data_IF_205510235957
#
_entry.id   IF_205510235957
#
_cell.length_a   1.000
_cell.length_b   1.000
_cell.length_c   1.000
_cell.angle_alpha   90.00
_cell.angle_beta   90.00
_cell.angle_gamma   90.00
#
_symmetry.space_group_name_H-M   'P 1'
#
loop_
_entity.id
_entity.type
_entity.pdbx_description
1 polymer ?
#
# COMPACT_ATOMS: atom_id res chain seq x y z
N UNK A 1 55.10 -43.32 -8.05
CA UNK A 1 55.18 -42.06 -8.99
C UNK A 1 54.18 -42.67 -9.92
N UNK A 2 52.54 -41.94 -10.07
CA UNK A 2 52.32 -40.36 -10.71
C UNK A 2 52.28 -41.26 -12.22
N UNK A 3 50.76 -40.90 -12.63
CA UNK A 3 49.88 -40.39 -13.75
C UNK A 3 50.29 -41.15 -15.41
N UNK A 4 49.46 -40.59 -15.83
CA UNK A 4 48.23 -39.67 -16.10
C UNK A 4 46.78 -40.31 -16.79
N UNK A 5 45.89 -39.55 -16.81
CA UNK A 5 44.79 -39.60 -17.68
C UNK A 5 44.61 -39.77 -18.84
N UNK A 6 43.51 -40.50 -19.41
CA UNK A 6 43.04 -40.43 -21.07
C UNK A 6 41.52 -40.04 -21.08
N UNK A 7 40.91 -39.27 -21.51
CA UNK A 7 39.27 -38.56 -21.69
C UNK A 7 38.71 -39.32 -22.45
N UNK A 8 37.67 -39.91 -22.34
CA UNK A 8 36.28 -40.03 -23.47
C UNK A 8 35.13 -40.04 -22.96
N UNK A 9 35.27 -38.49 -23.18
CA UNK A 9 34.41 -37.65 -23.42
C UNK A 9 33.43 -37.58 -24.50
N UNK A 10 32.74 -38.54 -25.19
CA UNK A 10 32.28 -39.09 -26.58
C UNK A 10 31.11 -39.86 -26.43
N UNK A 11 29.60 -39.21 -25.94
CA UNK A 11 28.74 -39.93 -26.50
C UNK A 11 27.61 -40.37 -25.16
N UNK A 12 27.20 -38.83 -24.65
CA UNK A 12 25.96 -38.27 -24.48
C UNK A 12 25.38 -37.47 -25.06
N UNK A 13 25.19 -38.36 -26.04
CA UNK A 13 24.01 -37.39 -27.00
C UNK A 13 22.57 -38.64 -26.77
N UNK A 14 21.79 -38.07 -26.06
CA UNK A 14 20.65 -37.65 -25.94
C UNK A 14 19.75 -38.19 -26.36
N UNK A 15 19.21 -39.67 -25.40
CA UNK A 15 18.55 -40.41 -26.46
C UNK A 15 17.05 -39.95 -26.03
N UNK A 16 16.46 -38.70 -26.70
CA UNK A 16 15.40 -38.31 -26.91
C UNK A 16 14.58 -39.65 -27.33
N UNK A 17 13.84 -40.56 -26.22
CA UNK A 17 13.05 -41.24 -26.74
C UNK A 17 11.95 -40.96 -27.77
N UNK A 18 12.01 -41.68 -28.94
CA UNK A 18 11.48 -41.47 -30.34
C UNK A 18 9.95 -40.96 -29.89
N UNK A 19 9.52 -39.27 -29.74
CA UNK A 19 8.03 -39.40 -29.97
C UNK A 19 7.51 -39.10 -31.00
N UNK A 20 6.98 -40.98 -31.09
CA UNK A 20 6.11 -41.40 -32.10
C UNK A 20 4.64 -40.88 -31.70
N UNK A 21 4.05 -40.34 -32.39
CA UNK A 21 2.21 -39.79 -32.19
C UNK A 21 2.01 -41.70 -31.83
N UNK A 22 1.00 -41.66 -30.66
CA UNK A 22 0.17 -43.08 -30.31
C UNK A 22 -0.68 -43.10 -31.81
N UNK A 23 -0.71 -44.07 -32.32
CA UNK A 23 -1.60 -44.20 -33.43
C UNK A 23 -3.37 -44.34 -33.04
N UNK A 24 -4.20 -44.03 -33.66
CA UNK A 24 -5.29 -44.03 -33.25
C UNK A 24 -5.75 -45.39 -32.28
N UNK A 25 -5.51 -46.46 -32.72
CA UNK A 25 -6.04 -47.80 -31.90
C UNK A 25 -5.40 -48.27 -30.62
N UNK A 26 -3.97 -47.31 -30.71
CA UNK A 26 -2.84 -46.68 -29.21
C UNK A 26 -3.68 -46.19 -28.03
N UNK A 27 -4.34 -45.17 -28.98
CA UNK A 27 -4.96 -44.40 -27.93
C UNK A 27 -6.29 -44.90 -27.26
N UNK A 28 -6.95 -45.42 -28.26
CA UNK A 28 -8.05 -46.14 -27.86
C UNK A 28 -7.99 -47.12 -26.90
N UNK A 29 -7.13 -48.17 -26.98
CA UNK A 29 -6.65 -48.64 -26.30
C UNK A 29 -6.23 -48.69 -24.89
N UNK A 30 -5.79 -47.37 -24.64
CA UNK A 30 -4.90 -46.59 -23.51
C UNK A 30 -6.57 -45.84 -22.59
N UNK A 31 -6.99 -45.31 -23.49
CA UNK A 31 -8.04 -45.19 -22.85
C UNK A 31 -9.12 -45.65 -22.54
N UNK A 32 -9.52 -46.94 -22.82
CA UNK A 32 -9.72 -47.83 -22.67
C UNK A 32 -8.98 -48.58 -20.75
N UNK A 33 -8.33 -48.96 -21.05
CA UNK A 33 -7.31 -49.77 -20.41
C UNK A 33 -7.29 -48.41 -18.74
N UNK A 34 -7.36 -46.89 -19.07
CA UNK A 34 -7.47 -45.83 -18.17
C UNK A 34 -8.61 -46.29 -17.55
N UNK A 35 -9.88 -46.50 -18.13
CA UNK A 35 -10.88 -46.25 -17.99
C UNK A 35 -11.14 -47.44 -17.13
N UNK A 36 -11.01 -48.59 -17.65
CA UNK A 36 -11.07 -50.12 -16.53
C UNK A 36 -10.31 -49.93 -15.42
N UNK A 37 -8.58 -48.92 -15.23
CA UNK A 37 -7.84 -49.12 -14.36
C UNK A 37 -8.27 -47.81 -13.55
N UNK A 38 -9.34 -47.10 -13.67
CA UNK A 38 -10.26 -45.88 -12.70
C UNK A 38 -11.42 -46.92 -12.40
N UNK A 39 -11.91 -47.62 -12.76
CA UNK A 39 -13.33 -48.87 -12.05
C UNK A 39 -12.38 -49.83 -11.38
N UNK A 40 -11.28 -50.53 -11.63
CA UNK A 40 -11.20 -51.24 -10.69
C UNK A 40 -10.44 -50.78 -9.43
N UNK A 41 -9.69 -49.55 -9.44
CA UNK A 41 -9.54 -48.59 -8.56
C UNK A 41 -10.97 -48.31 -7.09
N UNK A 42 -12.29 -48.13 -8.24
CA UNK A 42 -12.87 -47.86 -7.68
C UNK A 42 -13.74 -48.93 -6.49
N UNK A 43 -14.00 -50.09 -7.00
CA UNK A 43 -14.25 -51.72 -6.81
C UNK A 43 -13.18 -52.03 -5.79
N UNK A 44 -11.84 -51.68 -5.63
CA UNK A 44 -11.17 -51.99 -4.94
C UNK A 44 -10.94 -50.78 -3.19
N UNK A 45 -12.01 -49.95 -3.81
CA UNK A 45 -12.00 -49.30 -2.51
C UNK A 45 -12.51 -49.50 -1.43
N UNK A 46 -12.28 -49.75 -0.45
CA UNK A 46 -12.53 -49.76 1.20
C UNK A 46 -13.59 -49.17 1.08
N UNK A 47 -14.99 -49.55 1.78
CA UNK A 47 -16.06 -48.92 2.51
C UNK A 47 -15.44 -47.76 3.35
N UNK A 48 -16.47 -47.04 3.66
CA UNK A 48 -16.23 -45.68 4.58
C UNK A 48 -16.64 -46.26 6.08
N UNK A 49 -16.98 -47.72 6.01
CA UNK A 49 -16.72 -48.53 7.68
C UNK A 49 -15.50 -49.28 8.12
N UNK A 50 -14.45 -48.94 6.47
CA UNK A 50 -13.28 -49.85 6.98
C UNK A 50 -12.53 -48.58 7.91
N UNK A 51 -11.98 -49.29 8.81
CA UNK A 51 -10.98 -48.95 9.97
C UNK A 51 -9.95 -48.02 9.75
N UNK A 52 -9.10 -48.55 8.56
CA UNK A 52 -8.04 -47.39 7.77
C UNK A 52 -8.85 -46.23 7.49
N UNK A 53 -10.12 -46.28 6.67
CA UNK A 53 -10.96 -44.94 5.93
C UNK A 53 -10.93 -44.36 7.01
N UNK A 54 -11.75 -44.40 8.25
CA UNK A 54 -12.22 -43.92 9.16
C UNK A 54 -11.24 -43.15 10.03
N UNK A 55 -9.68 -44.05 10.58
CA UNK A 55 -8.72 -43.61 10.65
C UNK A 55 -8.51 -42.30 9.97
N UNK A 56 -8.10 -41.97 8.62
CA UNK A 56 -7.84 -41.06 8.22
C UNK A 56 -8.62 -40.23 8.25
N UNK A 57 -10.28 -40.00 7.85
CA UNK A 57 -10.77 -39.34 8.03
C UNK A 57 -10.91 -38.26 9.60
N UNK A 58 -10.88 -39.17 10.67
CA UNK A 58 -10.65 -38.52 11.79
C UNK A 58 -9.15 -37.57 12.11
N UNK A 59 -8.06 -38.12 11.07
CA UNK A 59 -6.92 -37.32 11.62
C UNK A 59 -7.70 -36.24 10.60
N UNK A 60 -7.53 -36.37 9.36
CA UNK A 60 -8.32 -35.20 8.30
C UNK A 60 -9.01 -34.40 8.95
N UNK A 61 -9.89 -34.86 9.73
CA UNK A 61 -10.96 -33.74 10.53
C UNK A 61 -9.81 -32.90 11.81
N UNK A 62 -9.42 -34.01 12.48
CA UNK A 62 -8.01 -33.12 13.57
C UNK A 62 -7.07 -32.21 13.17
N UNK A 63 -6.86 -32.01 11.85
CA UNK A 63 -6.03 -31.02 11.00
C UNK A 63 -7.09 -30.34 10.76
N UNK A 64 -8.28 -30.21 10.18
CA UNK A 64 -9.31 -29.21 9.70
C UNK A 64 -9.62 -28.50 11.16
N UNK A 65 -9.91 -29.32 11.67
CA UNK A 65 -10.34 -28.48 13.07
C UNK A 65 -9.39 -27.42 13.75
N UNK A 66 -7.63 -27.97 13.87
CA UNK A 66 -6.76 -27.34 14.29
C UNK A 66 -6.18 -26.16 13.16
N UNK A 67 -6.74 -25.98 11.99
CA UNK A 67 -6.21 -25.45 11.23
C UNK A 67 -7.30 -23.98 10.87
N UNK A 68 -9.04 -24.58 11.41
CA UNK A 68 -9.96 -23.41 11.94
C UNK A 68 -9.79 -22.87 13.02
N UNK A 69 -9.18 -23.10 14.16
CA UNK A 69 -8.66 -22.72 15.32
C UNK A 69 -7.67 -21.61 15.02
N UNK A 70 -6.71 -21.88 14.54
CA UNK A 70 -5.61 -20.98 14.04
C UNK A 70 -6.07 -20.12 13.01
N UNK A 71 -6.75 -20.53 12.17
CA UNK A 71 -7.19 -19.20 10.83
C UNK A 71 -8.39 -18.29 12.16
N UNK A 72 -9.10 -19.10 13.08
CA UNK A 72 -9.86 -17.83 14.04
C UNK A 72 -9.31 -16.46 14.56
N UNK A 73 -8.01 -17.87 15.49
CA UNK A 73 -7.04 -16.92 16.27
C UNK A 73 -6.37 -15.55 15.16
N UNK A 74 -5.95 -16.28 13.99
CA UNK A 74 -5.17 -14.86 13.14
C UNK A 74 -6.27 -14.02 12.81
N UNK A 75 -7.82 -14.20 12.13
CA UNK A 75 -8.62 -13.56 11.95
C UNK A 75 -8.70 -12.32 12.93
N UNK A 76 -8.74 -12.68 14.22
CA UNK A 76 -9.41 -11.83 15.50
C UNK A 76 -8.00 -10.77 15.46
N UNK A 77 -7.19 -11.14 15.60
CA UNK A 77 -5.40 -10.50 15.96
C UNK A 77 -5.61 -9.34 14.84
N UNK A 78 -5.80 -10.20 13.47
CA UNK A 78 -5.75 -9.45 12.15
C UNK A 78 -6.83 -8.12 12.21
N UNK A 79 -8.38 -8.23 12.76
CA UNK A 79 -9.44 -7.09 13.37
C UNK A 79 -8.58 -6.40 13.78
N UNK A 80 -8.50 -7.00 14.88
CA UNK A 80 -7.58 -6.02 16.16
C UNK A 80 -6.34 -4.72 15.65
N UNK A 81 -5.25 -5.62 14.63
CA UNK A 81 -4.17 -4.69 14.25
C UNK A 81 -4.87 -3.45 13.35
N UNK A 82 -5.88 -4.01 12.69
CA UNK A 82 -6.73 -2.91 11.68
C UNK A 82 -7.40 -1.88 12.51
N UNK A 83 -7.72 -2.39 13.11
CA UNK A 83 -8.65 -1.06 13.78
C UNK A 83 -7.16 -0.48 14.91
N UNK A 84 -6.50 -0.77 15.31
CA UNK A 84 -5.50 0.15 15.71
C UNK A 84 -4.67 1.15 14.55
N UNK A 85 -4.51 -0.05 13.24
CA UNK A 85 -3.90 0.53 12.39
C UNK A 85 -4.86 2.14 12.00
N UNK A 86 -5.55 1.89 12.10
CA UNK A 86 -7.00 2.33 11.18
C UNK A 86 -6.78 4.02 12.46
N UNK A 87 -7.35 3.85 13.82
CA UNK A 87 -7.29 4.75 15.10
C UNK A 87 -6.03 5.57 14.68
N UNK A 88 -4.98 4.85 14.33
CA UNK A 88 -3.68 5.55 14.52
C UNK A 88 -3.54 6.60 13.08
N UNK A 89 -3.49 5.96 12.39
CA UNK A 89 -3.83 6.47 10.74
C UNK A 89 -5.20 8.00 11.03
N UNK A 90 -6.15 7.91 11.56
CA UNK A 90 -7.32 8.67 11.47
C UNK A 90 -6.77 9.68 12.85
N UNK A 91 -6.04 9.49 13.94
CA UNK A 91 -5.18 10.35 14.90
C UNK A 91 -3.84 11.47 14.40
N UNK A 92 -3.52 10.16 13.10
CA UNK A 92 -2.13 11.55 12.90
C UNK A 92 -2.59 12.32 11.48
N UNK A 93 -4.01 11.92 10.83
CA UNK A 93 -4.74 13.08 9.62
C UNK A 93 -5.04 13.75 10.72
N UNK A 94 -5.96 13.99 11.81
CA UNK A 94 -6.34 15.21 12.11
C UNK A 94 -5.55 15.95 12.74
N UNK A 95 -4.07 15.56 13.19
CA UNK A 95 -2.74 16.11 13.82
C UNK A 95 -3.17 17.27 12.79
N UNK A 96 -2.35 16.78 11.50
CA UNK A 96 -2.04 17.03 10.31
C UNK A 96 -3.05 18.11 9.70
N UNK A 97 -4.08 18.14 9.59
CA UNK A 97 -5.25 19.08 9.43
C UNK A 97 -5.13 20.13 10.65
N UNK A 98 -4.85 19.72 11.79
CA UNK A 98 -4.93 20.62 13.00
C UNK A 98 -3.88 21.47 12.80
N UNK A 99 -2.43 20.76 11.94
CA UNK A 99 -1.10 21.53 11.87
C UNK A 99 -1.52 22.88 10.77
N UNK A 100 -1.62 22.05 9.78
CA UNK A 100 -2.52 22.68 8.48
C UNK A 100 -3.64 23.56 8.81
N UNK A 101 -4.44 23.77 9.53
CA UNK A 101 -5.31 24.70 9.67
C UNK A 101 -4.73 26.14 10.48
N UNK A 102 -3.42 25.38 11.74
CA UNK A 102 -3.16 26.43 12.46
C UNK A 102 -1.99 27.00 11.47
N UNK A 103 -1.31 26.72 10.67
CA UNK A 103 -0.34 27.35 9.82
C UNK A 103 -1.12 28.28 9.06
N UNK A 104 -2.15 28.08 8.46
CA UNK A 104 -3.22 28.63 7.37
C UNK A 104 -3.94 29.96 8.26
N UNK A 105 -3.70 30.21 9.52
CA UNK A 105 -4.41 31.10 10.09
C UNK A 105 -3.20 32.04 10.74
N UNK A 106 -2.10 31.19 11.15
CA UNK A 106 -0.74 32.09 11.54
C UNK A 106 -0.06 33.15 10.23
N UNK A 107 -0.17 32.33 8.76
CA UNK A 107 -0.03 32.98 7.67
C UNK A 107 -1.10 34.28 7.99
N UNK A 108 -2.39 33.83 7.92
CA UNK A 108 -3.39 34.95 7.62
C UNK A 108 -2.94 36.04 8.40
N UNK A 109 -2.92 35.71 9.72
CA UNK A 109 -2.52 36.50 11.04
C UNK A 109 -1.55 37.69 10.70
N UNK A 110 -0.43 36.71 10.04
CA UNK A 110 0.91 37.63 9.57
C UNK A 110 0.32 38.53 8.12
N UNK A 111 -0.22 38.31 7.35
CA UNK A 111 -0.47 39.01 6.33
C UNK A 111 -1.06 39.68 6.58
N UNK A 112 -2.68 40.10 7.86
CA UNK A 112 -3.07 41.28 8.26
C UNK A 112 -2.19 42.34 9.43
N UNK A 113 -1.17 41.55 9.88
CA UNK A 113 -0.29 42.37 10.49
C UNK A 113 0.84 43.56 9.59
N UNK A 114 1.01 42.69 8.89
CA UNK A 114 1.91 43.44 7.51
C UNK A 114 1.26 44.55 6.74
N UNK A 115 -0.28 44.16 6.71
CA UNK A 115 -1.21 44.89 5.71
C UNK A 115 -1.89 46.10 6.68
N UNK A 116 -2.42 45.75 8.18
CA UNK A 116 -2.06 47.09 9.09
C UNK A 116 -1.07 48.17 9.27
N UNK A 117 0.26 47.43 9.03
CA UNK A 117 1.64 48.32 9.58
C UNK A 117 1.75 48.88 8.36
N UNK A 118 1.39 49.00 7.28
CA UNK A 118 1.35 49.67 5.58
C UNK A 118 0.69 50.79 5.63
N UNK A 119 -0.52 50.12 6.08
CA UNK A 119 -2.07 51.13 6.02
C UNK A 119 -1.44 52.25 7.06
N UNK A 120 -1.08 51.71 8.51
CA UNK A 120 -0.35 52.80 9.85
C UNK A 120 0.83 53.91 8.47
N UNK A 121 1.37 53.24 8.31
CA UNK A 121 3.00 53.87 7.54
C UNK A 121 2.37 54.92 6.38
N UNK A 122 1.34 54.39 5.46
CA UNK A 122 1.01 55.16 4.24
C UNK A 122 -0.13 56.53 4.92
N UNK A 123 -0.79 55.99 6.28
CA UNK A 123 -1.71 57.39 6.68
C UNK A 123 -0.74 58.19 7.85
N UNK A 124 0.52 57.53 8.48
CA UNK A 124 1.62 58.85 8.84
C UNK A 124 1.84 59.40 7.60
N UNK A 125 2.33 58.78 6.57
CA UNK A 125 2.97 60.21 5.67
C UNK A 125 2.01 60.88 4.90
N UNK A 126 0.89 60.66 4.25
CA UNK A 126 -0.17 61.44 4.50
C UNK A 126 -0.68 62.59 5.44
N UNK A 127 -0.26 61.85 6.91
CA UNK A 127 -0.33 63.39 8.12
C UNK A 127 0.60 64.53 7.92
N UNK A 128 1.62 63.56 7.72
CA UNK A 128 2.94 64.67 7.88
C UNK A 128 3.28 65.49 6.38
N UNK A 129 2.35 65.39 5.45
CA UNK A 129 2.53 65.85 4.09
C UNK A 129 1.45 67.09 4.63
N UNK A 130 0.31 66.43 4.72
CA UNK A 130 -0.79 67.87 5.24
C UNK A 130 -0.21 68.66 6.37
N UNK A 131 0.46 68.30 7.38
CA UNK A 131 1.12 68.98 8.36
C UNK A 131 2.03 70.04 7.37
N UNK A 132 2.56 69.66 6.75
CA UNK A 132 3.51 70.34 5.84
C UNK A 132 2.85 71.38 5.03
N UNK A 133 2.41 71.28 4.02
CA UNK A 133 1.22 72.19 3.98
C UNK A 133 0.56 72.95 3.97
N UNK A 134 -0.17 72.55 5.20
CA UNK A 134 -0.90 73.60 6.29
C UNK A 134 0.27 74.27 6.96
N UNK A 135 1.82 74.29 7.39
CA UNK A 135 2.68 74.82 7.54
C UNK A 135 2.70 75.78 6.67
N UNK A 136 3.02 75.61 5.09
CA UNK A 136 3.89 76.35 3.86
C UNK A 136 2.25 77.18 3.67
N UNK A 137 0.91 77.24 4.13
CA UNK A 137 0.08 77.68 3.62
C UNK A 137 -0.21 79.58 5.16
N UNK A 138 0.14 78.66 6.20
CA UNK A 138 0.14 79.68 7.32
C UNK A 138 1.53 80.68 7.10
N UNK A 139 2.88 80.17 6.70
CA UNK A 139 3.98 81.13 6.45
C UNK A 139 3.48 81.93 4.99
N UNK A 140 2.64 81.42 4.23
CA UNK A 140 2.12 82.24 2.61
C UNK A 140 1.25 83.49 3.27
N UNK A 141 0.12 83.11 4.26
CA UNK A 141 -0.56 84.22 4.68
C UNK A 141 -0.03 85.01 5.59
N UNK A 142 0.71 84.79 6.63
CA UNK A 142 1.52 85.72 7.58
C UNK A 142 2.33 86.75 6.34
N UNK A 143 2.85 85.66 5.18
CA UNK A 143 3.71 86.93 4.13
C UNK A 143 2.95 87.53 3.27
N UNK A 144 1.72 87.25 3.02
CA UNK A 144 0.47 87.92 2.27
C UNK A 144 -0.03 89.63 3.26
N UNK A 145 0.03 89.39 4.30
CA UNK A 145 -0.79 89.45 5.41
C UNK A 145 0.67 91.29 6.04
N UNK A 146 1.86 91.05 5.57
CA UNK A 146 2.56 91.59 5.57
C UNK A 146 3.03 92.97 4.58
N UNK A 147 2.50 92.12 3.15
CA UNK A 147 2.91 93.17 2.19
C UNK A 147 1.17 93.73 1.24
N UNK A 148 0.14 93.58 2.13
CA UNK A 148 -0.76 94.21 1.93
C UNK A 148 -1.26 94.76 2.78
#
# INVERSE_FOLDING_TARGET
>A
MHVAASTNTRTRRRALGSFREKDFSERRGAAAEATAARLAKFRAQPGPDDPAVVAREAERKAIREAREKREAERAAANLERLAREAAEKAAREAQLEAERIAAEEAKAAEKAAKGAALAERAARVIADEAARKAERDRRYAARKARQG
#
